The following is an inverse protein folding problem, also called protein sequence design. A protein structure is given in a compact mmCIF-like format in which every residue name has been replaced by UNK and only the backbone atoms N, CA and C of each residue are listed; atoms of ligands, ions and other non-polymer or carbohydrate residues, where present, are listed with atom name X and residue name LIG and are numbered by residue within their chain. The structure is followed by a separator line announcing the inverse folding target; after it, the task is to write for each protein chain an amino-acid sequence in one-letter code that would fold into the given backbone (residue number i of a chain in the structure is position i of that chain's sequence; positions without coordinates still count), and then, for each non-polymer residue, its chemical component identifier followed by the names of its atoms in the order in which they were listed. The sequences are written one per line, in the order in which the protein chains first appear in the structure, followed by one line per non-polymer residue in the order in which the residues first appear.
data_IF_191379739201
#
_entry.id   IF_191379739201
#
_cell.length_a   1.000
_cell.length_b   1.000
_cell.length_c   1.000
_cell.angle_alpha   90.00
_cell.angle_beta   90.00
_cell.angle_gamma   90.00
#
_symmetry.space_group_name_H-M   'P 1'
#
loop_
_entity.id
_entity.type
_entity.pdbx_description
1 polymer ?
#
# COMPACT_ATOMS: atom_id res chain seq x y z
N UNK A 1 22.80 -12.38 -22.69
CA UNK A 1 21.81 -11.62 -21.57
C UNK A 1 21.34 -12.41 -20.88
N UNK A 2 22.29 -11.97 -19.72
CA UNK A 2 22.22 -12.64 -18.50
C UNK A 2 21.09 -12.61 -18.20
N UNK A 3 20.31 -13.85 -17.75
CA UNK A 3 19.02 -13.92 -17.29
C UNK A 3 18.75 -13.53 -16.01
N UNK A 4 18.23 -12.57 -15.97
CA UNK A 4 17.71 -11.83 -14.33
C UNK A 4 16.65 -12.50 -13.95
N UNK A 5 17.59 -13.55 -12.93
CA UNK A 5 16.98 -14.19 -12.14
C UNK A 5 16.73 -13.37 -10.87
N UNK A 6 15.43 -13.08 -10.48
CA UNK A 6 14.73 -12.62 -9.83
C UNK A 6 14.57 -13.56 -8.54
N UNK A 7 15.31 -14.05 -7.60
CA UNK A 7 15.14 -15.31 -6.82
C UNK A 7 14.07 -14.91 -5.88
N UNK A 8 13.78 -14.00 -5.37
CA UNK A 8 12.65 -13.44 -4.47
C UNK A 8 12.40 -11.66 -4.44
N UNK A 9 10.80 -12.03 -4.62
CA UNK A 9 10.46 -10.43 -4.50
C UNK A 9 10.81 -9.47 -3.12
N UNK A 10 10.52 -8.41 -3.37
CA UNK A 10 10.68 -7.75 -2.32
C UNK A 10 9.35 -7.67 -1.59
N UNK A 11 9.95 -8.56 -0.03
CA UNK A 11 9.03 -8.22 1.13
C UNK A 11 9.68 -8.00 2.34
N UNK A 12 8.47 -7.70 3.44
CA UNK A 12 9.08 -7.75 4.58
C UNK A 12 7.97 -7.83 5.08
N UNK A 13 7.90 -9.94 6.21
CA UNK A 13 6.89 -10.45 6.84
C UNK A 13 6.94 -10.19 8.09
N UNK A 14 8.00 -9.92 8.91
CA UNK A 14 8.31 -9.83 10.07
C UNK A 14 7.65 -7.95 9.83
N UNK A 15 7.63 -7.10 9.50
CA UNK A 15 6.95 -6.04 9.37
C UNK A 15 5.70 -6.17 9.15
N UNK A 16 5.11 -6.70 8.37
CA UNK A 16 3.49 -7.11 8.63
C UNK A 16 3.05 -7.60 9.62
N UNK A 17 3.93 -8.40 10.24
CA UNK A 17 3.38 -9.19 11.62
C UNK A 17 3.30 -8.05 12.63
N UNK A 18 4.23 -7.00 12.37
CA UNK A 18 4.76 -6.10 13.81
C UNK A 18 3.51 -4.95 13.40
N UNK A 19 3.02 -4.68 12.50
CA UNK A 19 1.77 -4.14 12.04
C UNK A 19 0.51 -4.53 12.69
N UNK A 20 0.33 -5.55 11.55
CA UNK A 20 -0.97 -6.17 12.31
C UNK A 20 -0.99 -6.41 13.59
N UNK A 21 0.13 -6.69 14.74
CA UNK A 21 -0.26 -6.81 16.17
C UNK A 21 -0.20 -5.28 16.43
N UNK A 22 0.36 -4.29 16.10
CA UNK A 22 0.26 -3.24 16.65
C UNK A 22 -1.31 -2.88 16.39
N UNK A 23 -1.95 -2.84 15.35
CA UNK A 23 -3.25 -2.39 14.69
C UNK A 23 -4.65 -3.54 16.11
N UNK A 24 -3.71 -4.31 16.15
CA UNK A 24 -4.71 -5.40 17.16
C UNK A 24 -4.51 -4.89 18.36
N UNK A 25 -3.16 -4.60 19.11
CA UNK A 25 -3.42 -3.94 20.28
C UNK A 25 -3.58 -2.16 20.41
N UNK A 26 -3.74 -1.57 19.19
CA UNK A 26 -4.52 -0.10 19.69
C UNK A 26 -4.75 -0.12 17.88
N UNK A 27 -5.99 -0.01 17.96
CA UNK A 27 -6.69 0.31 16.77
C UNK A 27 -6.67 1.82 16.34
N UNK A 28 -6.63 2.91 17.32
CA UNK A 28 -6.64 4.17 17.12
C UNK A 28 -5.16 4.43 16.11
N UNK A 29 -3.96 3.67 15.98
CA UNK A 29 -3.10 3.12 15.17
C UNK A 29 -3.35 3.28 13.87
N UNK A 30 -4.89 2.74 13.20
CA UNK A 30 -5.32 2.43 12.29
C UNK A 30 -5.73 3.87 11.08
N UNK A 31 -6.15 5.13 12.04
CA UNK A 31 -6.65 6.24 11.27
C UNK A 31 -5.34 6.79 10.68
N UNK A 32 -4.65 6.70 10.96
CA UNK A 32 -2.92 6.80 10.14
C UNK A 32 -2.53 6.05 8.88
N UNK A 33 -2.57 4.53 9.40
CA UNK A 33 -2.44 3.64 8.25
C UNK A 33 -3.09 3.49 7.10
N UNK A 34 -4.51 3.83 7.56
CA UNK A 34 -5.45 3.41 6.41
C UNK A 34 -5.45 4.59 5.75
N UNK A 35 -4.92 5.88 5.59
CA UNK A 35 -5.40 6.89 4.77
C UNK A 35 -4.00 6.58 3.28
N UNK A 36 -3.17 5.28 3.67
CA UNK A 36 -2.37 4.90 2.57
C UNK A 36 -1.86 3.46 2.10
N UNK A 37 -2.22 2.60 3.30
CA UNK A 37 -1.98 1.33 3.30
C UNK A 37 -3.19 0.02 2.65
N UNK A 38 -3.15 -0.46 2.06
CA UNK A 38 -4.19 -1.31 1.32
C UNK A 38 -3.68 -2.74 1.43
N UNK A 39 -4.79 -3.81 1.52
CA UNK A 39 -4.79 -5.19 1.53
C UNK A 39 -3.65 -5.68 0.82
N UNK A 40 -3.96 -4.72 -0.33
CA UNK A 40 -2.70 -5.91 -1.50
C UNK A 40 -1.62 -5.10 -1.83
N UNK A 41 -1.37 -4.32 -0.40
CA UNK A 41 0.13 -3.92 -0.48
C UNK A 41 0.83 -4.96 0.61
N UNK A 42 0.46 -6.03 1.40
CA UNK A 42 1.14 -6.82 1.73
C UNK A 42 2.10 -7.97 0.68
N UNK A 43 2.34 -8.82 1.08
CA UNK A 43 3.26 -9.37 0.18
C UNK A 43 2.28 -11.14 0.85
N UNK A 44 2.12 -11.27 1.85
CA UNK A 44 1.68 -12.40 2.20
C UNK A 44 0.34 -11.91 2.21
N UNK A 45 -0.71 -13.21 1.33
CA UNK A 45 -2.51 -12.73 1.12
C UNK A 45 -3.10 -13.05 2.71
N UNK A 46 -2.51 -13.51 3.15
CA UNK A 46 -2.64 -13.47 4.64
C UNK A 46 -2.85 -12.65 5.51
N UNK A 47 -1.82 -12.12 5.75
CA UNK A 47 -1.58 -10.93 6.31
C UNK A 47 -2.67 -9.26 5.27
N UNK A 48 -2.87 -9.36 4.26
CA UNK A 48 -3.73 -8.89 3.27
C UNK A 48 -5.51 -8.94 3.70
N UNK A 49 -5.69 -10.60 4.01
CA UNK A 49 -6.78 -10.33 4.69
C UNK A 49 -7.36 -10.33 5.99
N UNK A 50 -6.06 -10.60 7.07
CA UNK A 50 -6.07 -9.65 8.23
C UNK A 50 -6.55 -8.68 8.13
N UNK A 51 -5.23 -7.73 7.55
CA UNK A 51 -5.56 -6.21 7.48
C UNK A 51 -7.11 -6.04 6.81
N UNK A 52 -7.42 -6.51 5.86
CA UNK A 52 -8.61 -6.24 5.26
C UNK A 52 -10.26 -6.14 6.89
N UNK A 53 -9.86 -7.30 7.44
CA UNK A 53 -11.09 -7.35 8.32
C UNK A 53 -10.87 -6.49 9.74
N UNK A 54 -9.83 -6.14 9.92
CA UNK A 54 -9.30 -5.19 10.79
C UNK A 54 -10.06 -3.83 10.29
N UNK A 55 -9.50 -2.95 9.18
CA UNK A 55 -9.99 -2.05 8.29
C UNK A 55 -11.93 -2.05 8.28
N UNK A 56 -12.16 -3.29 8.34
CA UNK A 56 -13.80 -3.39 7.99
C UNK A 56 -14.41 -3.36 9.09
N UNK A 57 -13.93 -4.13 10.16
CA UNK A 57 -14.63 -3.67 11.67
C UNK A 57 -14.77 -2.37 12.25
N UNK A 58 -12.97 -1.73 12.24
CA UNK A 58 -12.68 -0.80 12.84
C UNK A 58 -13.53 0.72 12.03
N UNK A 59 -13.80 0.54 10.81
CA UNK A 59 -14.89 1.77 9.63
C UNK A 59 -16.10 1.58 10.08
N UNK A 60 -16.48 0.34 10.89
CA UNK A 60 -18.10 0.11 11.32
C UNK A 60 -18.33 0.66 12.82
N UNK A 61 -17.06 0.85 13.34
CA UNK A 61 -17.20 1.19 14.97
C UNK A 61 -16.77 0.31 16.05
N UNK A 62 -16.49 -1.20 14.97
CA UNK A 62 -16.16 -2.39 16.55
C UNK A 62 -14.55 -1.96 16.65
N UNK A 63 -14.48 -2.95 17.57
CA UNK A 63 -13.07 -3.26 18.28
C UNK A 63 -12.90 -4.26 17.09
N UNK A 64 -11.58 -4.33 16.39
CA UNK A 64 -10.60 -5.38 15.94
C UNK A 64 -9.55 -5.95 17.15
N UNK A 65 -9.96 -6.69 17.67
CA UNK A 65 -9.28 -8.07 18.42
C UNK A 65 -8.78 -9.17 18.17
N UNK A 66 -8.16 -10.08 18.53
CA UNK A 66 -8.12 -11.36 18.35
C UNK A 66 -9.56 -11.91 18.70
N UNK A 67 -10.43 -11.77 19.89
CA UNK A 67 -11.95 -12.50 19.36
C UNK A 67 -12.37 -11.93 18.82
N UNK A 68 -12.52 -10.73 18.41
CA UNK A 68 -13.50 -10.38 16.87
C UNK A 68 -13.04 -10.51 15.99
N UNK A 69 -11.52 -10.48 15.27
CA UNK A 69 -11.42 -11.19 14.37
C UNK A 69 -11.55 -13.09 14.30
N UNK A 70 -11.39 -13.82 15.30
CA UNK A 70 -11.72 -15.21 15.18
C UNK A 70 -12.67 -15.20 14.92
N UNK A 71 -13.96 -14.37 16.00
CA UNK A 71 -15.29 -14.83 15.47
C UNK A 71 -15.75 -14.34 14.11
N UNK A 72 -15.27 -13.50 13.44
CA UNK A 72 -15.71 -12.89 11.73
C UNK A 72 -14.93 -14.23 10.82
N UNK A 73 -13.39 -14.47 11.25
CA UNK A 73 -13.10 -15.90 10.27
C UNK A 73 -13.56 -16.98 10.72
N UNK A 74 -14.29 -17.19 11.81
CA UNK A 74 -15.22 -18.45 11.72
C UNK A 74 -16.81 -18.63 10.98
N UNK A 75 -17.17 -17.15 10.89
CA UNK A 75 -18.69 -16.79 10.43
C UNK A 75 -18.18 -17.11 8.68
N UNK A 76 -17.26 -16.98 8.33
CA UNK A 76 -16.33 -16.67 7.00
C UNK A 76 -16.25 -18.12 6.71
N UNK A 77 -15.81 -18.80 7.49
CA UNK A 77 -15.39 -20.38 7.47
C UNK A 77 -14.09 -20.37 6.56
N UNK A 78 -12.98 -19.27 7.07
CA UNK A 78 -12.28 -18.92 6.64
C UNK A 78 -11.14 -19.02 7.64
N UNK A 79 -11.24 -19.35 9.10
CA UNK A 79 -10.15 -19.57 9.93
C UNK A 79 -8.83 -20.25 9.93
N UNK A 80 -8.76 -21.61 9.05
CA UNK A 80 -7.83 -22.55 9.06
C UNK A 80 -6.89 -21.66 8.11
N UNK A 81 -7.62 -21.02 6.84
CA UNK A 81 -7.02 -20.15 5.82
C UNK A 81 -5.98 -19.31 6.25
N UNK A 82 -5.96 -18.13 7.80
CA UNK A 82 -5.33 -17.25 7.99
C UNK A 82 -4.72 -17.53 9.23
N UNK A 83 -4.30 -18.89 9.50
CA UNK A 83 -3.44 -19.66 10.34
C UNK A 83 -3.87 -20.01 11.58
N UNK A 84 -5.47 -20.23 12.13
CA UNK A 84 -5.82 -20.53 13.03
C UNK A 84 -5.97 -19.58 14.11
N UNK A 85 -6.63 -19.39 15.18
CA UNK A 85 -6.60 -18.46 16.34
C UNK A 85 -5.28 -18.44 16.70
N UNK A 86 -4.86 -19.50 16.95
CA UNK A 86 -2.99 -19.47 17.55
C UNK A 86 -2.41 -18.34 16.24
N UNK A 87 -2.47 -17.98 14.85
CA UNK A 87 -2.01 -17.31 14.35
C UNK A 87 -2.27 -15.48 15.16
N UNK A 88 -3.30 -15.55 15.40
CA UNK A 88 -3.96 -14.30 15.19
C UNK A 88 -3.37 -13.99 17.02
N UNK A 89 -3.49 -15.18 17.82
CA UNK A 89 -2.49 -15.19 19.04
C UNK A 89 -1.25 -14.31 19.09
N UNK A 90 -0.71 -15.16 18.43
CA UNK A 90 0.50 -14.64 18.00
C UNK A 90 1.67 -13.47 16.98
N UNK A 91 0.14 -12.93 16.46
CA UNK A 91 0.52 -11.71 15.88
C UNK A 91 -0.11 -10.46 16.96
N UNK A 92 -0.32 -10.13 18.05
CA UNK A 92 -1.07 -9.69 18.81
C UNK A 92 0.04 -9.39 19.86
N UNK A 93 0.36 -10.57 20.36
CA UNK A 93 1.70 -10.94 21.16
C UNK A 93 3.10 -10.18 20.46
N UNK A 94 2.88 -9.83 19.41
CA UNK A 94 4.21 -9.37 18.58
C UNK A 94 4.45 -8.26 18.44
N UNK A 95 3.34 -7.08 19.17
CA UNK A 95 3.22 -6.14 18.99
C UNK A 95 4.49 -5.21 20.04
N UNK A 96 5.22 -4.30 18.94
CA UNK A 96 6.06 -3.68 19.41
C UNK A 96 5.38 -2.51 19.56
N UNK A 97 6.47 -1.55 20.17
CA UNK A 97 5.50 -0.36 21.00
C UNK A 97 4.67 0.45 19.55
N UNK A 98 3.55 0.72 20.17
CA UNK A 98 3.04 1.85 19.23
C UNK A 98 3.08 2.93 18.50
N UNK A 99 4.10 3.23 18.72
CA UNK A 99 4.86 4.27 18.06
C UNK A 99 5.39 3.75 16.82
N UNK A 100 5.07 2.58 16.08
CA UNK A 100 6.49 2.33 14.92
C UNK A 100 5.01 1.65 14.11
N UNK A 101 3.86 1.90 14.37
CA UNK A 101 2.85 1.05 12.94
C UNK A 101 2.94 2.21 11.74
N UNK A 102 3.07 3.52 12.20
CA UNK A 102 3.11 4.18 10.31
C UNK A 102 4.69 3.63 9.75
N UNK A 103 5.30 3.55 10.43
CA UNK A 103 6.76 3.11 9.96
C UNK A 103 6.74 2.24 9.05
N UNK A 104 6.21 0.77 10.17
CA UNK A 104 6.08 -0.78 9.32
C UNK A 104 5.03 -0.77 8.18
N UNK A 105 3.98 0.05 8.14
CA UNK A 105 3.20 0.47 7.08
C UNK A 105 3.83 1.08 5.88
N UNK A 106 4.50 1.97 6.10
CA UNK A 106 5.58 2.80 5.23
C UNK A 106 6.48 1.81 4.37
N UNK A 107 7.08 0.71 5.44
CA UNK A 107 8.07 -0.46 4.96
C UNK A 107 7.21 -1.13 3.60
N UNK A 108 6.29 -1.69 4.10
CA UNK A 108 5.29 -2.25 3.60
C UNK A 108 4.92 -2.05 2.21
N UNK A 109 4.79 -0.32 2.11
CA UNK A 109 4.30 0.19 1.19
C UNK A 109 5.36 0.55 0.21
N UNK A 110 6.36 0.70 0.47
CA UNK A 110 8.08 0.81 -0.24
C UNK A 110 8.11 -1.06 -0.75
N UNK A 111 7.83 -1.83 -0.11
CA UNK A 111 7.90 -2.98 -0.79
C UNK A 111 6.55 -3.49 -1.65
N UNK A 112 6.14 -2.58 -1.54
CA UNK A 112 4.78 -3.08 -2.68
C UNK A 112 4.93 -2.47 -3.95
N UNK A 113 5.67 -0.63 -4.21
CA UNK A 113 5.70 -0.11 -4.65
C UNK A 113 7.25 -0.88 -5.77
N UNK A 114 8.72 -1.70 -4.76
CA UNK A 114 9.28 -2.40 -5.55
C UNK A 114 8.66 -3.64 -6.29
N UNK A 115 7.95 -4.23 -5.90
CA UNK A 115 7.02 -5.04 -6.70
C UNK A 115 6.43 -4.83 -7.87
N UNK A 116 5.50 -3.60 -7.73
CA UNK A 116 5.05 -2.77 -8.81
C UNK A 116 5.99 -2.35 -10.07
N UNK A 117 6.98 -2.18 -9.69
CA UNK A 117 7.97 -1.99 -10.55
C UNK A 117 8.70 -2.77 -11.28
N UNK A 118 9.09 -4.05 -10.58
CA UNK A 118 9.45 -4.94 -11.21
C UNK A 118 8.44 -5.71 -12.15
N UNK A 119 7.17 -5.83 -11.70
CA UNK A 119 6.17 -6.47 -13.06
C UNK A 119 6.02 -5.55 -13.44
N UNK A 120 5.79 -3.76 -13.49
CA UNK A 120 5.95 -3.13 -15.06
C UNK A 120 7.41 -3.70 -15.64
N UNK A 121 8.47 -3.36 -15.21
CA UNK A 121 9.73 -3.99 -15.73
C UNK A 121 9.50 -5.03 -16.92
N UNK A 122 9.02 -6.20 -16.26
CA UNK A 122 8.64 -7.36 -16.82
C UNK A 122 7.73 -7.14 -18.25
N UNK A 123 6.72 -6.43 -17.64
CA UNK A 123 5.30 -6.12 -18.80
C UNK A 123 6.36 -5.07 -20.33
N UNK A 124 7.26 -4.57 -19.67
CA UNK A 124 7.72 -3.55 -20.98
C UNK A 124 8.84 -4.59 -21.28
N UNK A 125 9.60 -5.38 -20.92
CA UNK A 125 10.46 -6.17 -21.79
C UNK A 125 9.73 -7.30 -22.70
N UNK A 126 8.48 -7.39 -22.31
CA UNK A 126 7.85 -8.63 -22.66
C UNK A 126 6.92 -7.82 -24.29
N UNK A 127 6.76 -6.59 -23.89
CA UNK A 127 6.13 -6.07 -24.90
C UNK A 127 6.60 -5.52 -26.30
N UNK A 128 8.19 -5.11 -25.33
CA UNK A 128 9.11 -4.95 -26.56
C UNK A 128 10.11 -5.72 -27.14
N UNK A 129 10.02 -7.25 -26.89
CA UNK A 129 10.31 -8.50 -27.43
C UNK A 129 8.89 -9.07 -28.07
N UNK A 130 7.61 -8.35 -28.49
CA UNK A 130 6.75 -8.79 -29.27
C UNK A 130 7.11 -8.45 -30.56
N UNK A 131 7.19 -8.82 -31.65
CA UNK A 131 7.21 -8.53 -33.02
C UNK A 131 5.30 -8.20 -33.36
N UNK A 132 4.85 -7.33 -33.15
CA UNK A 132 3.93 -6.79 -33.79
C UNK A 132 3.62 -5.56 -34.70
N UNK A 133 3.37 -5.91 -35.84
CA UNK A 133 3.46 -5.18 -37.19
C UNK A 133 2.71 -3.77 -37.04
N UNK A 134 1.73 -3.92 -36.08
CA UNK A 134 0.81 -3.02 -35.76
C UNK A 134 1.38 -1.81 -34.57
N UNK A 135 2.52 -2.44 -34.22
CA UNK A 135 2.95 -1.43 -33.09
C UNK A 135 4.31 -1.23 -32.77
N UNK A 136 4.64 -0.02 -33.60
CA UNK A 136 5.59 0.77 -33.68
C UNK A 136 6.51 0.91 -32.40
N UNK A 137 8.33 0.66 -32.54
CA UNK A 137 9.22 1.16 -31.19
C UNK A 137 8.82 2.76 -30.47
N UNK A 138 8.08 3.59 -30.93
CA UNK A 138 7.78 4.64 -30.36
C UNK A 138 6.64 4.50 -29.82
N UNK A 139 5.56 4.27 -30.37
CA UNK A 139 4.13 3.59 -29.41
C UNK A 139 4.73 2.77 -28.12
N UNK A 140 5.56 1.56 -28.33
CA UNK A 140 6.21 0.95 -27.13
C UNK A 140 6.53 1.87 -25.74
N UNK A 141 7.63 2.81 -26.34
CA UNK A 141 7.87 4.09 -25.37
C UNK A 141 7.08 4.81 -24.92
N UNK A 142 6.59 5.02 -25.40
CA UNK A 142 5.04 6.01 -24.93
C UNK A 142 4.28 5.61 -24.02
N UNK A 143 4.25 4.35 -24.34
CA UNK A 143 2.85 2.84 -23.17
C UNK A 143 3.78 2.58 -21.85
N UNK A 144 5.53 2.32 -22.63
CA UNK A 144 6.27 2.16 -21.23
C UNK A 144 6.21 3.49 -20.16
N UNK A 145 6.66 4.56 -20.80
CA UNK A 145 6.35 6.01 -19.78
C UNK A 145 5.22 6.44 -19.01
N UNK A 146 3.98 5.88 -19.67
CA UNK A 146 2.43 6.15 -19.10
C UNK A 146 2.30 5.08 -18.15
N UNK A 147 2.84 4.00 -18.05
CA UNK A 147 3.22 2.79 -17.06
C UNK A 147 4.08 3.47 -15.67
N UNK A 148 4.96 4.03 -15.98
CA UNK A 148 5.73 4.38 -15.17
C UNK A 148 5.45 5.66 -13.98
N UNK A 149 4.84 6.16 -15.25
CA UNK A 149 4.50 7.42 -14.38
C UNK A 149 2.79 7.57 -13.59
N UNK A 150 1.97 6.53 -14.01
CA UNK A 150 1.00 5.83 -13.97
C UNK A 150 1.40 5.62 -11.98
N UNK A 151 2.72 4.54 -12.46
CA UNK A 151 3.58 4.13 -11.01
C UNK A 151 3.99 5.17 -9.76
N UNK A 152 4.14 5.90 -10.49
CA UNK A 152 5.02 7.03 -9.77
C UNK A 152 3.93 7.85 -8.90
N UNK A 153 2.56 8.69 -10.02
CA UNK A 153 2.06 9.01 -8.56
C UNK A 153 0.80 8.34 -8.27
N UNK A 154 0.98 7.05 -7.84
CA UNK A 154 0.42 5.85 -6.60
C UNK A 154 1.26 6.24 -6.16
N UNK A 155 2.43 6.19 -6.26
CA UNK A 155 3.48 6.84 -4.61
C UNK A 155 3.03 7.93 -4.32
N UNK A 156 3.13 9.06 -5.21
CA UNK A 156 2.87 10.49 -4.83
C UNK A 156 1.88 11.06 -3.82
N UNK A 157 0.87 10.27 -3.97
CA UNK A 157 -0.70 10.44 -3.28
C UNK A 157 -0.34 10.22 -1.53
N UNK A 158 0.77 9.96 -1.64
CA UNK A 158 0.55 9.12 -0.32
C UNK A 158 1.90 9.76 0.60
N UNK A 159 2.63 10.59 -0.10
CA UNK A 159 4.16 10.94 0.62
C UNK A 159 4.22 12.54 0.80
N UNK A 160 3.38 13.43 0.67
CA UNK A 160 3.64 14.68 0.50
C UNK A 160 3.74 15.39 0.00
N UNK A 161 4.20 15.16 -1.06
CA UNK A 161 4.31 16.07 -2.36
C UNK A 161 2.56 16.52 -2.58
N UNK A 162 2.79 17.83 -2.66
CA UNK A 162 1.29 18.18 -3.22
C UNK A 162 1.03 17.85 -4.67
N UNK A 163 0.44 17.31 -5.15
CA UNK A 163 -0.06 17.46 -6.74
C UNK A 163 0.28 18.86 -7.42
N UNK A 164 1.00 19.01 -8.42
CA UNK A 164 1.32 20.21 -8.88
C UNK A 164 0.22 21.18 -9.47
N UNK A 165 -1.00 20.59 -9.83
CA UNK A 165 -2.48 21.33 -9.97
C UNK A 165 -2.51 21.61 -8.51
N UNK A 166 -2.59 21.04 -7.08
CA UNK A 166 -2.82 21.32 -6.26
C UNK A 166 -2.01 22.82 -5.59
N UNK A 167 -0.90 22.69 -5.73
CA UNK A 167 0.38 23.52 -5.93
C UNK A 167 0.58 24.93 -6.61
N UNK A 168 0.02 24.63 -7.72
CA UNK A 168 -0.27 25.24 -8.46
C UNK A 168 -1.66 26.55 -7.81
N UNK A 169 -3.14 25.57 -7.71
CA UNK A 169 -4.12 26.17 -7.01
C UNK A 169 -3.88 26.80 -5.61
N UNK A 170 -2.82 26.39 -5.09
CA UNK A 170 -2.57 26.96 -3.46
C UNK A 170 -2.10 28.32 -4.46
N UNK A 171 -1.01 28.68 -4.55
CA UNK A 171 -0.38 29.61 -5.37
C UNK A 171 -1.15 30.00 -6.00
N UNK A 172 -2.25 30.11 -6.91
CA UNK A 172 -3.02 31.34 -7.49
C UNK A 172 -3.41 32.09 -6.26
N UNK A 173 -4.60 30.78 -5.31
CA UNK A 173 -4.81 31.53 -4.11
C UNK A 173 -4.27 32.57 -3.60
N UNK A 174 -2.99 32.57 -3.21
CA UNK A 174 -2.60 33.11 -2.35
C UNK A 174 -1.96 34.30 -2.79
N UNK A 175 -1.99 34.11 -4.31
CA UNK A 175 -1.91 35.84 -5.01
C UNK A 175 -2.75 36.08 -4.78
N UNK A 176 -4.07 35.87 -5.39
CA UNK A 176 -5.26 36.50 -5.23
C UNK A 176 -5.43 36.96 -3.67
N UNK A 177 -5.65 36.24 -3.07
CA UNK A 177 -5.57 36.83 -1.48
C UNK A 177 -4.59 38.53 -0.87
N UNK A 178 -3.40 37.91 -1.93
CA UNK A 178 -2.45 39.14 -1.72
C UNK A 178 -2.76 40.15 -2.50
N UNK A 179 -2.82 39.84 -3.79
CA UNK A 179 -3.87 41.34 -4.40
C UNK A 179 -4.85 41.61 -3.84
N UNK A 180 -5.60 41.31 -3.24
CA UNK A 180 -7.08 41.69 -2.44
C UNK A 180 -6.59 43.02 -1.05
N UNK A 181 -5.26 42.31 -0.78
CA UNK A 181 -4.99 42.85 0.45
C UNK A 181 -4.03 44.28 0.29
N UNK A 182 -3.65 44.31 -0.53
CA UNK A 182 -2.86 45.52 -1.32
C UNK A 182 -3.63 46.84 -2.08
N UNK A 183 -4.97 46.41 -1.50
CA UNK A 183 -5.93 47.45 -2.14
C UNK A 183 -6.36 48.09 -1.54
N UNK A 184 -6.22 48.45 -0.29
CA UNK A 184 -6.50 49.65 1.27
C UNK A 184 -5.13 50.10 1.41
#
# INVERSE_FOLDING_TARGET
MENLEITQLPQNIEAEQALLGALLANNKAFEKVSEFLKPQHFADPIHGKIYEIISKLITRGHVADVITLKNYFEQEGILEEVGEYKYLVKLADSSSPLTNAEYYAQFIYDKYLRRQLIATGFEIVNEAAKEDIDSDAMSQIETAEKKLFDLANIGETQGGFQDFATALNTSLNNIEAAYQSDGK
#
